data_IF_271618654814
#
_entry.id   IF_271618654814
#
_cell.length_a   1.000
_cell.length_b   1.000
_cell.length_c   1.000
_cell.angle_alpha   90.00
_cell.angle_beta   90.00
_cell.angle_gamma   90.00
#
_symmetry.space_group_name_H-M   'P 1'
#
loop_
_entity.id
_entity.type
_entity.pdbx_description
1 polymer ?
#
# COMPACT_ATOMS: atom_id res chain seq x y z
N UNK A 1 31.33 -7.43 -10.58
CA UNK A 1 30.12 -6.22 -10.40
C UNK A 1 30.28 -6.66 -9.18
N UNK A 2 30.27 -5.22 -8.78
CA UNK A 2 30.26 -4.91 -6.74
C UNK A 2 28.99 -4.94 -6.20
N UNK A 3 28.94 -5.56 -4.82
CA UNK A 3 27.90 -5.92 -4.44
C UNK A 3 26.71 -4.92 -3.95
N UNK A 4 26.80 -3.49 -4.03
CA UNK A 4 26.71 -2.44 -4.14
C UNK A 4 25.37 -2.40 -5.41
N UNK A 5 26.28 -2.57 -6.52
CA UNK A 5 25.29 -2.21 -8.04
C UNK A 5 24.56 -3.69 -8.36
N UNK A 6 24.50 -4.59 -7.39
CA UNK A 6 23.54 -5.69 -7.62
C UNK A 6 22.52 -5.44 -6.72
N UNK A 7 22.74 -4.83 -5.74
CA UNK A 7 21.52 -4.17 -4.77
C UNK A 7 20.33 -3.02 -5.45
N UNK A 8 21.41 -1.96 -6.01
CA UNK A 8 20.51 -1.12 -6.54
C UNK A 8 19.72 -1.69 -7.70
N UNK A 9 20.39 -2.49 -8.67
CA UNK A 9 19.52 -3.08 -9.91
C UNK A 9 18.53 -3.61 -9.43
N UNK A 10 18.84 -4.42 -8.12
CA UNK A 10 17.34 -5.92 -7.78
C UNK A 10 16.63 -4.30 -6.83
N UNK A 11 16.93 -3.70 -6.56
CA UNK A 11 15.79 -2.65 -6.03
C UNK A 11 15.34 -1.74 -7.04
N UNK A 12 15.88 -1.40 -7.86
CA UNK A 12 15.38 -0.90 -8.89
C UNK A 12 13.69 -1.58 -9.95
N UNK A 13 14.53 -2.70 -9.93
CA UNK A 13 13.55 -3.85 -10.63
C UNK A 13 12.01 -4.04 -9.82
N UNK A 14 12.53 -3.89 -8.71
CA UNK A 14 11.62 -4.45 -7.36
C UNK A 14 10.82 -3.17 -7.27
N UNK A 15 11.26 -2.20 -7.28
CA UNK A 15 10.15 -0.59 -7.48
C UNK A 15 9.33 -0.52 -8.55
N UNK A 16 9.78 -0.86 -9.61
CA UNK A 16 9.21 -0.84 -11.30
C UNK A 16 8.33 -1.91 -10.92
N UNK A 17 8.43 -3.25 -10.38
CA UNK A 17 7.17 -4.25 -9.69
C UNK A 17 6.25 -3.98 -8.61
N UNK A 18 6.97 -2.89 -7.74
CA UNK A 18 5.90 -2.09 -6.46
C UNK A 18 4.77 -1.20 -7.61
N UNK A 19 5.53 -0.60 -8.29
CA UNK A 19 4.38 0.00 -9.16
C UNK A 19 3.73 -0.05 -9.62
N UNK A 20 3.85 -1.20 -10.76
CA UNK A 20 2.98 -2.48 -11.66
C UNK A 20 1.57 -2.66 -10.47
N UNK A 21 2.18 -3.41 -9.59
CA UNK A 21 1.50 -3.55 -8.56
C UNK A 21 0.72 -2.98 -8.07
N UNK A 22 0.99 -1.70 -7.73
CA UNK A 22 -0.10 -0.64 -6.92
C UNK A 22 -1.27 -0.26 -8.30
N UNK A 23 -0.85 -0.36 -9.71
CA UNK A 23 -2.09 -0.58 -10.75
C UNK A 23 -2.63 -1.16 -10.45
N UNK A 24 -2.31 -2.22 -10.34
CA UNK A 24 -3.60 -3.47 -10.06
C UNK A 24 -4.08 -3.69 -8.92
N UNK A 25 -3.96 -2.76 -7.98
CA UNK A 25 -4.94 -3.00 -6.47
C UNK A 25 -5.46 -1.59 -6.63
N UNK A 26 -5.48 -0.69 -7.37
CA UNK A 26 -6.20 0.21 -8.12
C UNK A 26 -7.19 0.04 -8.76
N UNK A 27 -7.24 -0.96 -9.74
CA UNK A 27 -7.99 -1.74 -10.45
C UNK A 27 -8.49 -2.69 -9.86
N UNK A 28 -8.43 -3.26 -9.30
CA UNK A 28 -8.92 -4.03 -8.39
C UNK A 28 -10.33 -3.52 -7.42
N UNK A 29 -9.92 -2.30 -6.71
CA UNK A 29 -10.53 -1.36 -5.96
C UNK A 29 -11.77 -0.46 -6.83
N UNK A 30 -11.07 -0.21 -8.32
CA UNK A 30 -12.30 0.26 -8.97
C UNK A 30 -13.54 -1.24 -9.55
N UNK A 31 -12.56 -2.08 -9.82
CA UNK A 31 -13.52 -3.03 -10.22
C UNK A 31 -14.66 -3.51 -9.40
N UNK A 32 -14.55 -3.62 -7.78
CA UNK A 32 -14.78 -4.23 -6.80
C UNK A 32 -15.91 -3.52 -6.54
N UNK A 33 -15.58 -1.58 -6.92
CA UNK A 33 -16.71 -0.57 -6.29
C UNK A 33 -18.07 -0.81 -7.14
N UNK A 34 -17.47 -1.04 -8.36
CA UNK A 34 -17.93 -0.40 -9.72
C UNK A 34 -19.41 -2.11 -10.00
N UNK A 35 -18.67 -3.27 -9.79
CA UNK A 35 -19.51 -4.09 -10.04
C UNK A 35 -20.54 -5.27 -8.70
N UNK A 36 -19.75 -4.52 -7.88
CA UNK A 36 -20.05 -4.98 -5.92
C UNK A 36 -19.58 -6.67 -5.71
N UNK A 37 -18.42 -7.08 -6.34
CA UNK A 37 -17.95 -8.40 -6.33
C UNK A 37 -16.40 -8.59 -6.55
N UNK A 38 -15.81 -8.94 -5.30
CA UNK A 38 -14.51 -8.97 -5.87
C UNK A 38 -13.69 -9.94 -6.83
N UNK A 39 -13.40 -9.19 -8.14
CA UNK A 39 -12.61 -9.99 -9.00
C UNK A 39 -11.23 -10.76 -8.91
N UNK A 40 -10.35 -10.81 -8.01
CA UNK A 40 -9.24 -11.08 -7.66
C UNK A 40 -8.84 -11.69 -6.73
N UNK A 41 -10.27 -12.52 -6.58
CA UNK A 41 -10.17 -14.14 -5.53
C UNK A 41 -10.59 -13.10 -4.01
N UNK A 42 -9.38 -12.25 -3.69
CA UNK A 42 -9.90 -11.41 -2.23
C UNK A 42 -11.05 -10.18 -2.43
N UNK A 43 -11.14 -9.43 -1.67
CA UNK A 43 -11.84 -8.30 -1.19
C UNK A 43 -10.90 -7.37 -1.26
N UNK A 44 -10.12 -6.66 -1.82
CA UNK A 44 -9.14 -5.50 -1.70
C UNK A 44 -9.57 -4.56 -1.04
N UNK A 45 -10.53 -4.07 -1.35
CA UNK A 45 -11.69 -3.00 -0.81
C UNK A 45 -12.19 -3.37 0.34
N UNK A 46 -12.19 -4.34 0.81
CA UNK A 46 -12.82 -4.46 2.32
C UNK A 46 -11.54 -4.54 3.00
N UNK A 47 -10.31 -5.50 2.51
CA UNK A 47 -9.15 -5.33 3.58
C UNK A 47 -9.01 -3.87 3.81
N UNK A 48 -8.74 -2.83 2.40
CA UNK A 48 -8.77 -1.41 3.07
C UNK A 48 -9.20 -0.97 4.23
N UNK A 49 -10.56 -1.17 4.02
CA UNK A 49 -11.65 -0.45 4.83
C UNK A 49 -11.76 -0.62 6.45
N UNK A 50 -11.51 -2.09 6.44
CA UNK A 50 -11.27 -3.05 7.65
C UNK A 50 -9.91 -1.97 8.07
N UNK A 51 -8.98 -1.64 7.67
CA UNK A 51 -7.38 -1.35 8.40
C UNK A 51 -8.03 0.01 8.31
N UNK A 52 -8.43 1.02 7.03
CA UNK A 52 -9.22 2.35 8.11
C UNK A 52 -10.17 2.27 9.32
N UNK A 53 -11.15 0.99 9.53
CA UNK A 53 -11.73 1.31 10.72
C UNK A 53 -10.72 0.78 11.83
N UNK A 54 -9.80 0.35 12.01
CA UNK A 54 -8.98 0.16 12.98
C UNK A 54 -8.30 0.93 13.31
N UNK A 55 -7.80 1.89 12.39
CA UNK A 55 -7.58 2.98 12.69
C UNK A 55 -8.14 4.07 13.20
N UNK A 56 -9.86 4.10 12.75
CA UNK A 56 -10.77 4.82 13.34
C UNK A 56 -11.09 4.45 14.63
N UNK A 57 -11.32 3.20 14.96
CA UNK A 57 -11.55 2.70 16.30
C UNK A 57 -10.48 3.03 17.39
N UNK A 58 -9.47 3.20 16.88
CA UNK A 58 -8.39 3.52 17.86
C UNK A 58 -8.16 5.11 17.93
N UNK A 59 -9.28 5.82 17.60
CA UNK A 59 -9.77 7.51 18.46
C UNK A 59 -8.05 8.28 17.90
N UNK A 60 -7.99 8.90 19.34
CA UNK A 60 -6.95 10.25 18.73
C UNK A 60 -5.54 9.45 18.26
N UNK A 61 -5.43 8.21 19.57
CA UNK A 61 -4.10 6.87 19.25
C UNK A 61 -3.67 6.46 17.57
N UNK A 62 -4.60 6.40 17.14
CA UNK A 62 -4.66 5.85 15.62
C UNK A 62 -4.18 7.00 14.60
N UNK A 63 -5.00 8.83 14.80
CA UNK A 63 -4.12 8.87 14.29
C UNK A 63 -2.81 9.81 14.64
N UNK A 64 -2.32 10.18 15.96
CA UNK A 64 -0.92 10.28 16.05
C UNK A 64 -0.06 9.05 15.49
N UNK A 65 -0.55 7.84 15.53
CA UNK A 65 0.58 6.99 14.86
C UNK A 65 0.60 6.88 13.46
N UNK A 66 -0.64 7.37 12.33
CA UNK A 66 -0.26 7.90 11.38
C UNK A 66 0.54 9.37 10.96
N UNK A 67 0.64 10.06 12.09
CA UNK A 67 1.23 11.24 11.52
C UNK A 67 2.52 11.19 12.29
N UNK A 68 3.35 10.32 13.02
CA UNK A 68 4.35 9.43 13.15
C UNK A 68 4.64 8.82 12.04
N UNK A 69 4.00 7.94 11.48
CA UNK A 69 4.21 7.35 10.29
C UNK A 69 4.66 7.99 8.82
N UNK A 70 3.66 8.75 8.82
CA UNK A 70 4.02 10.22 7.72
C UNK A 70 5.07 11.13 8.09
N UNK A 71 5.41 11.30 9.18
CA UNK A 71 6.24 12.24 9.63
C UNK A 71 8.17 11.52 9.47
N UNK A 72 7.88 10.13 9.55
CA UNK A 72 8.96 9.20 9.43
C UNK A 72 9.49 9.22 7.90
N UNK A 73 8.42 9.00 6.68
CA UNK A 73 8.22 8.47 5.63
C UNK A 73 9.06 9.71 4.69
N UNK A 74 8.52 11.02 5.25
CA UNK A 74 8.62 12.53 4.57
C UNK A 74 10.11 12.95 5.05
N UNK A 75 10.60 12.24 6.61
CA UNK A 75 11.80 12.51 6.23
C UNK A 75 12.98 11.69 5.95
N UNK A 76 12.44 10.50 5.16
CA UNK A 76 13.75 9.76 4.63
C UNK A 76 13.74 9.85 3.03
N UNK A 77 13.02 10.79 2.72
CA UNK A 77 12.54 11.16 1.06
C UNK A 77 13.58 12.64 0.83
#
# INVERSE_FOLDING_TARGET
MNTKTMFATVGDWVDGLVHLSMGLVALAVLTEILFGTAYFGTSVLTNIVSLVGAVGSAGFAGVVSLLILIGMFYHRS
#
